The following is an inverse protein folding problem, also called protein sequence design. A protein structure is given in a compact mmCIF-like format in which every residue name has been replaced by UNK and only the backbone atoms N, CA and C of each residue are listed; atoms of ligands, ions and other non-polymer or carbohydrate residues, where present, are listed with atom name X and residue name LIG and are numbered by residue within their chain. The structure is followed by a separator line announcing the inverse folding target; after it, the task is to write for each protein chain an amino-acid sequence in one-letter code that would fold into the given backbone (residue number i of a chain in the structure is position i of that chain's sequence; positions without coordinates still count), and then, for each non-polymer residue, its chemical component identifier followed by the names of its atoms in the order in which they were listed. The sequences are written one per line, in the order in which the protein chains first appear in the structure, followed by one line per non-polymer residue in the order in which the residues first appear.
data_IF_354235079160
#
_entry.id   IF_354235079160
#
_cell.length_a   1.000
_cell.length_b   1.000
_cell.length_c   1.000
_cell.angle_alpha   90.00
_cell.angle_beta   90.00
_cell.angle_gamma   90.00
#
_symmetry.space_group_name_H-M   'P 1'
#
loop_
_entity.id
_entity.type
_entity.pdbx_description
1 polymer ?
#
# COMPACT_ATOMS: atom_id res chain seq x y z
N UNK A 1 10.97 -7.10 10.84
CA UNK A 1 10.15 -6.13 10.76
C UNK A 1 8.57 -5.94 10.73
N UNK A 2 7.78 -5.04 11.32
CA UNK A 2 6.56 -4.78 10.81
C UNK A 2 6.14 -4.72 9.64
N UNK A 3 4.34 -4.93 9.32
CA UNK A 3 4.60 -4.36 8.06
C UNK A 3 4.31 -2.60 8.35
N UNK A 4 4.17 -1.99 6.94
CA UNK A 4 4.05 -0.04 6.86
C UNK A 4 2.65 -0.07 6.36
N UNK A 5 2.04 0.70 6.89
CA UNK A 5 1.22 1.07 6.16
C UNK A 5 1.09 2.48 5.06
N UNK A 6 0.70 2.39 3.53
CA UNK A 6 1.70 3.71 3.03
C UNK A 6 0.23 3.79 2.42
N UNK A 7 -0.06 5.22 2.07
CA UNK A 7 -0.53 6.11 0.82
C UNK A 7 -0.31 5.24 -0.19
N UNK A 8 -0.86 5.29 -1.07
CA UNK A 8 -0.68 4.62 -2.67
C UNK A 8 -2.12 5.47 -3.27
N UNK A 9 -1.85 5.45 -4.89
CA UNK A 9 -2.50 6.33 -5.71
C UNK A 9 -2.01 5.89 -7.09
N UNK A 10 -2.39 4.54 -8.08
CA UNK A 10 -1.96 4.32 -9.05
C UNK A 10 -2.12 5.30 -10.15
N UNK A 11 -2.76 6.29 -10.28
CA UNK A 11 -2.58 7.76 -11.11
C UNK A 11 -1.41 8.39 -11.08
N UNK A 12 -1.19 9.02 -12.20
CA UNK A 12 0.02 9.95 -12.73
C UNK A 12 -0.93 11.87 -12.38
N UNK A 13 -2.28 11.92 -11.66
CA UNK A 13 -2.54 12.55 -11.26
C UNK A 13 -1.80 13.65 -9.81
N UNK A 14 -1.97 14.49 -9.39
CA UNK A 14 -1.50 15.30 -8.36
C UNK A 14 -1.95 14.42 -6.83
N UNK A 15 -1.02 14.26 -5.96
CA UNK A 15 -2.11 13.79 -4.71
C UNK A 15 -1.18 14.82 -3.50
N UNK A 16 -2.03 15.36 -2.40
CA UNK A 16 -1.10 15.91 -1.17
C UNK A 16 -1.86 15.57 0.19
N UNK A 17 -0.72 15.19 0.77
CA UNK A 17 -0.89 14.86 2.03
C UNK A 17 -1.33 16.21 3.19
N UNK A 18 -2.02 15.66 3.98
CA UNK A 18 -2.85 16.69 4.76
C UNK A 18 -2.52 16.61 6.31
N UNK A 19 -1.87 15.41 6.64
CA UNK A 19 -1.27 15.70 7.59
C UNK A 19 -1.45 14.04 8.61
N UNK A 20 -1.29 14.09 9.47
CA UNK A 20 -1.65 12.76 10.80
C UNK A 20 -2.59 13.30 11.23
N UNK A 21 -3.41 12.99 10.82
CA UNK A 21 -4.97 14.00 11.44
C UNK A 21 -6.25 13.32 10.85
N UNK A 22 -7.41 12.99 11.58
CA UNK A 22 -9.14 12.64 11.32
C UNK A 22 -9.68 13.78 10.11
N UNK A 23 -9.53 13.29 9.20
CA UNK A 23 -10.23 14.89 8.12
C UNK A 23 -10.97 15.54 8.62
N UNK A 24 -11.31 16.75 8.74
CA UNK A 24 -12.23 17.77 8.74
C UNK A 24 -13.44 17.44 8.76
N UNK A 25 -13.57 16.72 7.35
CA UNK A 25 -14.83 16.65 6.51
C UNK A 25 -15.51 15.79 6.94
N UNK A 26 -14.47 14.32 7.61
CA UNK A 26 -14.88 12.95 7.96
C UNK A 26 -16.54 12.98 8.80
N UNK A 27 -17.76 12.84 8.55
CA UNK A 27 -18.93 13.32 9.05
C UNK A 27 -19.45 14.12 9.14
N UNK A 28 -18.78 15.01 8.47
CA UNK A 28 -19.32 16.80 8.51
C UNK A 28 -18.94 17.20 7.42
N UNK A 29 -19.56 16.70 6.29
CA UNK A 29 -19.31 17.09 4.96
C UNK A 29 -19.70 18.98 4.67
N UNK A 30 -19.58 19.61 5.32
CA UNK A 30 -19.81 20.83 5.29
C UNK A 30 -18.43 21.71 4.35
N UNK A 31 -19.11 22.52 3.62
CA UNK A 31 -18.06 23.32 2.27
C UNK A 31 -16.65 23.38 3.05
N UNK A 32 -16.68 23.91 4.39
CA UNK A 32 -15.59 24.79 4.95
C UNK A 32 -14.72 23.62 5.56
N UNK A 33 -14.89 22.51 5.71
CA UNK A 33 -14.22 21.43 6.22
C UNK A 33 -13.65 20.67 5.17
N UNK A 34 -13.46 21.31 3.49
CA UNK A 34 -12.92 20.08 2.44
C UNK A 34 -12.06 21.08 2.49
N UNK A 35 -10.68 19.85 1.59
CA UNK A 35 -9.24 20.20 1.45
C UNK A 35 -9.48 21.11 0.65
N UNK A 36 -8.43 22.14 0.43
CA UNK A 36 -8.35 23.12 -0.86
C UNK A 36 -6.23 23.47 -0.59
N UNK A 37 -6.14 23.42 -1.68
CA UNK A 37 -4.54 24.15 -1.93
C UNK A 37 -4.76 25.30 -2.90
N UNK A 38 -5.52 26.20 -2.70
CA UNK A 38 -5.53 27.47 -3.55
C UNK A 38 -5.06 27.08 -4.73
N UNK A 39 -5.13 25.90 -5.57
CA UNK A 39 -4.26 26.00 -6.58
C UNK A 39 -5.32 25.12 -7.24
N UNK A 40 -5.41 24.94 -8.67
CA UNK A 40 -6.43 23.97 -9.51
C UNK A 40 -5.24 22.74 -10.08
N UNK A 41 -4.53 21.93 -9.08
CA UNK A 41 -3.10 22.08 -8.75
C UNK A 41 -3.10 20.25 -7.80
N UNK A 42 -4.03 20.02 -7.26
CA UNK A 42 -4.08 18.40 -6.42
C UNK A 42 -5.10 18.18 -6.41
N UNK A 43 -5.07 16.71 -7.44
CA UNK A 43 -6.67 16.01 -7.70
C UNK A 43 -7.07 15.29 -6.03
N UNK A 44 -6.09 14.42 -5.47
CA UNK A 44 -6.16 13.97 -4.59
C UNK A 44 -5.58 14.55 -3.16
N UNK A 45 -6.47 14.51 -2.42
CA UNK A 45 -5.84 15.10 -0.98
C UNK A 45 -6.25 13.62 0.15
N UNK A 46 -5.05 13.42 0.86
CA UNK A 46 -5.03 12.03 1.67
C UNK A 46 -4.93 12.73 3.15
N UNK A 47 -5.13 12.52 4.53
CA UNK A 47 -4.56 11.85 5.40
C UNK A 47 -4.10 10.79 6.23
N UNK A 48 -3.58 10.74 7.10
CA UNK A 48 -3.69 9.59 7.69
C UNK A 48 -3.53 9.73 9.36
N UNK A 49 -4.51 8.72 9.96
CA UNK A 49 -5.08 8.69 11.10
C UNK A 49 -4.04 7.32 11.88
N UNK A 50 -3.27 6.85 12.55
CA UNK A 50 -2.95 5.27 12.97
C UNK A 50 -3.53 4.49 11.66
N UNK A 51 -4.85 3.82 11.48
CA UNK A 51 -5.06 2.74 11.14
C UNK A 51 -5.67 2.78 9.84
N UNK A 52 -6.69 4.39 9.67
CA UNK A 52 -7.20 5.21 8.95
C UNK A 52 -6.35 5.92 8.01
N UNK A 53 -7.17 6.14 6.60
CA UNK A 53 -6.99 7.01 5.73
C UNK A 53 -8.58 7.21 5.34
N UNK A 54 -8.10 8.90 5.02
CA UNK A 54 -8.72 9.80 4.47
C UNK A 54 -8.58 10.25 3.54
N UNK A 55 -9.25 10.14 2.34
CA UNK A 55 -9.28 10.41 1.14
C UNK A 55 -10.15 11.59 0.15
N UNK A 56 -9.74 12.83 -0.19
CA UNK A 56 -11.05 13.43 -0.91
C UNK A 56 -10.30 13.60 -2.22
N UNK A 57 -11.17 13.35 -3.38
CA UNK A 57 -10.89 13.06 -4.52
C UNK A 57 -11.93 14.51 -5.62
N UNK A 58 -11.06 14.95 -6.47
CA UNK A 58 -11.85 16.14 -6.99
C UNK A 58 -12.14 17.01 -6.22
N UNK A 59 -12.05 18.48 -7.01
CA UNK A 59 -12.03 20.13 -6.50
C UNK A 59 -13.14 21.35 -7.21
N UNK A 60 -13.27 21.80 -6.66
CA UNK A 60 -14.46 22.99 -6.58
C UNK A 60 -13.66 23.83 -8.18
N UNK A 61 -13.91 23.18 -9.21
CA UNK A 61 -13.03 23.85 -10.16
C UNK A 61 -14.60 23.96 -11.34
N UNK A 62 -14.59 25.72 -11.67
CA UNK A 62 -15.22 25.92 -13.38
C UNK A 62 -14.88 25.73 -14.31
N UNK A 63 -13.65 25.28 -14.34
CA UNK A 63 -13.23 24.90 -15.83
C UNK A 63 -13.78 23.44 -16.40
N UNK A 64 -14.33 22.75 -15.16
CA UNK A 64 -14.75 21.56 -15.58
C UNK A 64 -16.17 21.11 -15.50
N UNK A 65 -16.99 20.59 -16.16
CA UNK A 65 -18.88 20.82 -16.41
C UNK A 65 -19.24 19.36 -14.50
N UNK A 66 -18.42 18.93 -14.21
CA UNK A 66 -18.46 18.06 -13.13
C UNK A 66 -18.09 18.03 -11.98
N UNK A 67 -17.47 19.60 -11.49
CA UNK A 67 -17.11 20.34 -9.97
C UNK A 67 -18.07 19.61 -9.27
N UNK A 68 -17.20 18.33 -8.19
CA UNK A 68 -17.60 17.60 -7.17
C UNK A 68 -16.62 16.91 -6.62
N UNK A 69 -17.45 16.78 -5.33
CA UNK A 69 -15.81 16.51 -4.25
C UNK A 69 -16.18 14.84 -4.37
N UNK A 70 -15.86 13.72 -3.97
CA UNK A 70 -15.71 12.24 -2.81
C UNK A 70 -14.77 12.41 -2.47
N UNK A 71 -15.36 11.47 -1.39
CA UNK A 71 -15.08 11.25 0.05
C UNK A 71 -15.19 9.76 0.43
N UNK A 72 -13.61 9.18 0.50
CA UNK A 72 -13.32 8.02 1.34
C UNK A 72 -12.94 8.07 2.23
N UNK A 73 -12.85 7.03 3.08
CA UNK A 73 -12.56 6.54 4.35
C UNK A 73 -12.19 4.74 4.34
N UNK A 74 -11.25 4.55 5.00
CA UNK A 74 -10.66 3.03 5.23
C UNK A 74 -9.85 2.91 6.44
N UNK A 75 -10.23 2.12 7.08
CA UNK A 75 -9.86 1.20 7.97
C UNK A 75 -8.59 0.49 7.68
N UNK A 76 -7.21 0.03 7.93
CA UNK A 76 -6.83 -1.11 7.59
C UNK A 76 -6.07 -1.75 9.28
N UNK A 77 -6.29 -2.66 9.97
CA UNK A 77 -6.20 -3.53 10.57
C UNK A 77 -5.17 -4.57 10.11
N UNK A 78 -3.48 -4.27 10.77
CA UNK A 78 -2.67 -5.73 10.85
C UNK A 78 -3.12 -6.28 11.90
N UNK A 79 -3.00 -8.30 11.98
CA UNK A 79 -3.11 -8.81 12.67
C UNK A 79 -2.03 -9.78 12.29
N UNK A 80 -1.98 -10.76 13.35
CA UNK A 80 -1.00 -12.01 13.49
C UNK A 80 0.62 -11.78 12.66
N UNK A 81 0.55 -10.97 12.46
CA UNK A 81 2.27 -10.79 11.37
C UNK A 81 3.48 -11.71 11.77
N UNK A 82 3.79 -12.52 10.86
CA UNK A 82 4.97 -13.67 10.76
C UNK A 82 5.68 -13.74 10.10
N UNK A 83 6.84 -13.58 10.22
CA UNK A 83 8.28 -12.97 9.18
C UNK A 83 8.51 -14.28 8.82
N UNK A 84 8.33 -14.87 7.68
CA UNK A 84 8.89 -16.19 7.16
C UNK A 84 10.63 -15.84 6.94
N UNK A 85 11.04 -17.58 6.81
CA UNK A 85 12.50 -17.11 6.38
C UNK A 85 12.86 -16.79 5.07
N UNK A 86 12.35 -16.56 4.03
CA UNK A 86 12.94 -15.80 3.47
C UNK A 86 12.60 -13.88 3.54
N UNK A 87 12.12 -13.37 4.06
CA UNK A 87 11.82 -12.27 4.79
C UNK A 87 10.66 -11.89 4.19
N UNK A 88 9.64 -12.72 3.41
CA UNK A 88 8.34 -11.89 3.85
C UNK A 88 7.53 -12.19 4.54
N UNK A 89 6.45 -11.57 4.47
CA UNK A 89 5.69 -10.93 6.28
C UNK A 89 4.11 -11.59 5.59
N UNK A 90 4.04 -13.23 6.17
CA UNK A 90 2.09 -13.30 6.03
C UNK A 90 1.51 -12.61 7.07
N UNK A 91 0.54 -11.89 6.96
CA UNK A 91 -0.48 -11.70 8.10
C UNK A 91 -2.05 -11.74 7.84
N UNK A 92 -2.64 -11.52 8.73
CA UNK A 92 -4.25 -11.43 8.37
C UNK A 92 -4.43 -10.39 8.42
N UNK A 93 -5.11 -9.42 7.58
CA UNK A 93 -5.86 -8.03 7.41
C UNK A 93 -7.14 -8.24 6.98
N UNK A 94 -7.44 -7.29 7.70
CA UNK A 94 -8.82 -6.71 8.01
C UNK A 94 -9.29 -5.20 7.46
N UNK A 95 -9.97 -4.98 6.49
CA UNK A 95 -9.67 -3.53 6.38
C UNK A 95 -11.27 -3.00 5.78
N UNK A 96 -11.63 -2.03 6.91
CA UNK A 96 -12.77 -1.48 6.99
C UNK A 96 -13.17 -0.10 6.14
N UNK A 97 -13.85 -0.50 5.21
CA UNK A 97 -14.32 0.99 4.57
C UNK A 97 -15.38 2.06 5.59
N UNK A 98 -14.91 2.76 5.67
CA UNK A 98 -15.61 4.14 6.59
C UNK A 98 -16.41 4.46 6.03
N UNK A 99 -16.88 4.93 4.94
CA UNK A 99 -17.24 6.18 3.88
C UNK A 99 -16.96 5.97 2.61
N UNK A 100 -18.52 6.33 1.82
CA UNK A 100 -18.12 6.70 0.62
C UNK A 100 -19.35 7.74 0.29
N UNK A 101 -18.60 8.80 0.08
CA UNK A 101 -19.50 10.31 -0.41
C UNK A 101 -19.15 10.81 -1.23
N UNK A 102 -20.26 11.41 -2.19
CA UNK A 102 -20.54 12.36 -3.59
C UNK A 102 -20.92 13.69 -2.58
N UNK A 103 -20.25 15.22 -2.85
CA UNK A 103 -20.90 16.53 -2.86
C UNK A 103 -20.89 17.20 -3.92
N UNK A 104 -21.91 18.20 -3.93
CA UNK A 104 -22.12 19.02 -4.87
C UNK A 104 -20.31 20.15 -4.55
N UNK A 105 -20.05 20.52 -5.85
CA UNK A 105 -19.50 21.62 -5.56
C UNK A 105 -20.07 23.18 -5.87
N UNK A 106 -19.68 24.07 -5.38
CA UNK A 106 -20.40 25.45 -6.13
C UNK A 106 -20.28 25.78 -7.34
N UNK A 107 -19.33 25.61 -8.22
CA UNK A 107 -18.98 25.39 -9.49
C UNK A 107 -19.80 24.49 -10.38
N UNK A 108 -20.19 23.71 -9.68
CA UNK A 108 -20.89 22.28 -10.48
C UNK A 108 -22.17 22.60 -11.54
N UNK A 109 -21.87 22.19 -12.65
CA UNK A 109 -22.75 22.87 -14.00
C UNK A 109 -24.37 22.35 -13.40
N UNK A 110 -25.19 22.66 -14.32
CA UNK A 110 -26.52 22.77 -13.85
C UNK A 110 -27.01 20.84 -13.64
N UNK A 111 -26.38 20.41 -14.98
CA UNK A 111 -26.57 18.94 -15.15
C UNK A 111 -25.05 18.15 -14.96
N UNK A 112 -25.41 16.87 -14.47
CA UNK A 112 -24.12 16.63 -14.14
C UNK A 112 -24.14 15.12 -15.54
N UNK A 113 -23.06 14.34 -15.24
CA UNK A 113 -23.25 13.43 -16.39
C UNK A 113 -23.57 11.89 -15.97
N UNK A 114 -24.00 11.06 -16.23
CA UNK A 114 -24.54 9.94 -15.90
C UNK A 114 -22.93 8.87 -15.48
N UNK A 115 -23.12 8.51 -14.15
CA UNK A 115 -21.97 7.98 -13.80
C UNK A 115 -22.21 6.46 -12.80
N UNK A 116 -21.28 5.65 -13.02
CA UNK A 116 -21.39 4.66 -12.22
C UNK A 116 -19.90 4.45 -11.13
N UNK A 117 -20.39 4.71 -9.48
CA UNK A 117 -19.42 4.18 -9.49
C UNK A 117 -19.20 2.61 -8.40
N UNK A 118 -18.17 1.56 -9.16
CA UNK A 118 -18.14 0.21 -7.99
C UNK A 118 -16.54 0.47 -7.63
N UNK A 119 -17.09 0.57 -6.30
CA UNK A 119 -15.80 0.55 -5.04
C UNK A 119 -15.42 -0.68 -4.41
N UNK A 120 -14.32 -0.97 -5.16
CA UNK A 120 -13.94 -2.73 -4.34
C UNK A 120 -12.82 -2.60 -3.32
N UNK A 121 -12.70 -3.58 -2.65
CA UNK A 121 -11.60 -3.67 -1.55
C UNK A 121 -11.18 -5.87 -2.18
N UNK A 122 -9.94 -5.95 -2.65
CA UNK A 122 -9.59 -6.88 -3.27
C UNK A 122 -10.46 -7.71 -3.76
N UNK A 123 -11.31 -7.22 -4.76
CA UNK A 123 -12.08 -7.77 -5.55
C UNK A 123 -13.59 -7.89 -5.37
N UNK A 124 -13.77 -7.55 -3.86
CA UNK A 124 -15.16 -7.41 -2.96
C UNK A 124 -15.65 -6.13 -3.30
N UNK A 125 -16.94 -6.31 -3.70
CA UNK A 125 -17.31 -4.68 -3.88
C UNK A 125 -18.39 -4.21 -2.42
N UNK A 126 -17.23 -2.81 -1.84
CA UNK A 126 -18.08 -2.53 -1.07
C UNK A 126 -18.94 -1.01 -0.66
N UNK A 127 -18.77 -0.40 -2.24
CA UNK A 127 -20.03 0.66 -2.69
C UNK A 127 -20.56 0.28 -3.65
N UNK A 128 -21.35 1.12 -4.15
CA UNK A 128 -21.74 1.40 -5.59
C UNK A 128 -22.98 2.74 -5.84
N UNK A 129 -22.85 3.27 -6.45
CA UNK A 129 -23.34 4.92 -6.53
C UNK A 129 -24.05 4.54 -8.04
N UNK A 130 -25.03 4.73 -8.77
CA UNK A 130 -25.41 5.27 -9.96
C UNK A 130 -26.63 6.40 -9.88
N UNK A 131 -25.85 7.11 -10.81
CA UNK A 131 -26.16 8.67 -10.40
C UNK A 131 -25.72 9.35 -11.79
N UNK A 132 -26.28 10.49 -10.92
CA UNK A 132 -25.14 11.82 -12.01
C UNK A 132 -23.85 11.92 -11.05
N UNK A 133 -22.96 12.86 -11.60
CA UNK A 133 -21.33 13.59 -11.21
C UNK A 133 -22.00 14.50 -10.18
N UNK A 134 -22.84 15.07 -10.35
CA UNK A 134 -23.36 15.62 -9.20
C UNK A 134 -24.02 15.71 -7.93
N UNK A 135 -24.37 14.65 -8.04
CA UNK A 135 -25.42 14.25 -6.87
C UNK A 135 -24.92 14.20 -6.16
N UNK A 136 -25.69 14.57 -4.28
CA UNK A 136 -24.93 13.99 -3.44
C UNK A 136 -25.38 12.71 -2.95
N UNK A 137 -24.51 12.28 -2.52
CA UNK A 137 -25.16 10.78 -1.57
C UNK A 137 -24.16 10.51 -0.45
N UNK A 138 -24.26 9.80 0.48
CA UNK A 138 -23.59 9.31 1.59
C UNK A 138 -24.03 7.96 1.50
N UNK A 139 -22.54 6.83 1.87
CA UNK A 139 -22.79 5.36 2.26
C UNK A 139 -22.19 5.72 3.31
N UNK A 140 -22.66 5.26 4.66
CA UNK A 140 -21.52 5.25 5.64
C UNK A 140 -20.51 3.80 6.01
N UNK A 141 -20.17 3.42 6.81
CA UNK A 141 -19.52 2.33 7.13
C UNK A 141 -19.80 1.12 6.42
N UNK A 142 -19.34 0.67 5.51
CA UNK A 142 -19.40 -0.94 4.84
C UNK A 142 -18.91 -1.70 5.77
N UNK A 143 -19.48 -3.13 5.13
CA UNK A 143 -18.84 -4.51 5.61
C UNK A 143 -17.40 -4.76 6.04
N UNK A 144 -16.54 -4.75 6.54
CA UNK A 144 -15.14 -5.17 6.53
C UNK A 144 -14.57 -6.52 5.79
N UNK A 145 -13.71 -5.93 5.48
CA UNK A 145 -13.17 -7.12 4.22
C UNK A 145 -12.08 -7.98 5.15
N UNK A 146 -11.68 -9.41 5.38
CA UNK A 146 -10.64 -9.92 6.04
C UNK A 146 -10.30 -10.96 5.29
N UNK A 147 -8.78 -10.95 5.03
CA UNK A 147 -8.23 -11.78 3.85
C UNK A 147 -6.45 -11.83 4.49
N UNK A 148 -6.17 -13.25 3.99
CA UNK A 148 -4.68 -13.25 4.37
C UNK A 148 -3.35 -13.02 2.83
N UNK A 149 -2.61 -11.83 3.68
CA UNK A 149 -1.68 -11.74 2.54
C UNK A 149 0.12 -12.35 2.80
N UNK A 150 0.75 -12.43 1.66
CA UNK A 150 2.03 -12.60 1.96
C UNK A 150 2.59 -11.87 1.14
N UNK A 151 3.56 -10.78 2.14
CA UNK A 151 4.06 -10.11 0.82
C UNK A 151 5.73 -9.96 1.44
N UNK A 152 6.57 -10.35 -0.07
CA UNK A 152 7.49 -10.30 -0.51
C UNK A 152 8.89 -9.24 0.34
N UNK A 153 9.96 -9.09 0.63
CA UNK A 153 10.82 -8.40 0.67
C UNK A 153 11.09 -7.08 0.19
N UNK A 154 10.98 -5.81 0.90
CA UNK A 154 10.86 -4.43 -0.21
C UNK A 154 9.35 -4.44 -1.39
N UNK A 155 8.42 -4.96 -1.16
CA UNK A 155 7.39 -5.05 -1.79
C UNK A 155 6.39 -4.54 -1.06
N UNK A 156 4.73 -4.33 -1.76
CA UNK A 156 3.96 -4.04 -1.75
C UNK A 156 2.85 -4.92 -2.45
N UNK A 157 1.38 -5.07 -1.15
CA UNK A 157 0.35 -5.43 -1.14
C UNK A 157 -0.76 -4.32 -1.61
N UNK A 158 -1.63 -4.49 -2.59
CA UNK A 158 -2.33 -3.53 -3.13
C UNK A 158 -3.71 -3.75 -2.81
N UNK A 159 -3.69 -5.26 -1.88
CA UNK A 159 -4.77 -6.08 -2.12
C UNK A 159 -5.84 -5.13 -1.12
N UNK A 160 -5.33 -4.23 -0.05
CA UNK A 160 -6.01 -3.23 1.14
C UNK A 160 -6.72 -2.54 0.85
N UNK A 161 -5.68 -1.79 -1.03
CA UNK A 161 -6.44 -0.34 -0.88
C UNK A 161 -7.62 -0.67 -1.92
N UNK A 162 -8.21 0.89 -1.86
CA UNK A 162 -10.07 0.52 -2.75
C UNK A 162 -9.56 0.70 -4.39
N UNK A 163 -10.11 -0.32 -5.26
CA UNK A 163 -10.09 0.09 -6.35
C UNK A 163 -11.76 0.90 -6.76
N UNK A 164 -11.02 1.97 -7.32
CA UNK A 164 -12.47 2.99 -7.49
C UNK A 164 -12.62 2.38 -9.07
N UNK A 165 -13.13 1.81 -9.01
CA UNK A 165 -13.99 1.92 -10.92
C UNK A 165 -14.85 2.98 -10.97
N UNK A 166 -15.26 3.34 -11.98
CA UNK A 166 -15.47 4.62 -12.81
C UNK A 166 -16.36 4.55 -14.25
N UNK A 167 -17.57 4.03 -14.47
CA UNK A 167 -18.01 4.04 -15.45
C UNK A 167 -19.09 5.10 -15.68
N UNK A 168 -18.73 5.67 -17.46
CA UNK A 168 -19.94 6.97 -17.68
C UNK A 168 -20.30 6.20 -18.82
N UNK A 169 -21.45 5.87 -18.68
CA UNK A 169 -22.59 4.81 -19.65
C UNK A 169 -22.77 5.53 -20.92
N UNK A 170 -23.09 6.68 -20.99
CA UNK A 170 -23.56 7.77 -21.94
C UNK A 170 -22.07 8.15 -22.81
N UNK A 171 -20.90 7.28 -22.50
CA UNK A 171 -19.43 7.47 -22.97
C UNK A 171 -19.00 9.32 -22.95
N UNK A 172 -19.64 9.98 -22.37
CA UNK A 172 -19.12 11.53 -22.03
C UNK A 172 -17.98 11.48 -21.52
N UNK A 173 -16.99 10.51 -20.68
CA UNK A 173 -15.86 10.41 -20.52
C UNK A 173 -15.49 8.65 -20.59
N UNK A 174 -13.68 8.27 -20.93
CA UNK A 174 -13.32 6.93 -20.97
C UNK A 174 -13.75 6.51 -19.06
N UNK A 175 -14.06 5.21 -19.36
CA UNK A 175 -14.01 4.42 -18.02
C UNK A 175 -12.87 4.05 -17.56
N UNK A 176 -12.56 4.52 -16.22
CA UNK A 176 -11.61 4.84 -15.52
C UNK A 176 -11.56 3.34 -14.13
N UNK A 177 -10.28 3.43 -13.72
CA UNK A 177 -10.11 2.50 -12.05
C UNK A 177 -8.93 3.74 -12.12
N UNK A 178 -9.08 3.57 -10.77
CA UNK A 178 -8.06 4.38 -9.73
C UNK A 178 -7.62 3.08 -8.32
N UNK A 179 -6.74 2.59 -8.03
CA UNK A 179 -6.34 2.42 -6.54
C UNK A 179 -5.90 3.31 -6.22
N UNK A 180 -6.60 3.55 -4.81
CA UNK A 180 -5.82 4.52 -3.92
C UNK A 180 -6.36 4.07 -2.11
N UNK A 181 -5.93 4.45 -1.68
CA UNK A 181 -6.10 4.28 -0.16
C UNK A 181 -4.14 3.37 0.74
N UNK A 182 -4.54 2.92 1.49
CA UNK A 182 -3.57 1.98 1.96
C UNK A 182 -3.10 1.12 1.33
N UNK A 183 -1.77 1.05 1.14
CA UNK A 183 -1.32 -0.62 0.56
C UNK A 183 -0.26 -0.61 1.83
N UNK A 184 -0.05 -2.07 1.81
CA UNK A 184 1.10 -2.40 2.65
C UNK A 184 2.37 -2.75 2.15
N UNK A 185 3.89 -2.49 2.79
CA UNK A 185 4.41 -2.13 2.81
C UNK A 185 5.30 -3.01 3.12
N UNK A 186 6.37 -4.41 3.40
CA UNK A 186 7.17 -5.16 3.85
C UNK A 186 8.70 -4.28 3.69
N UNK A 187 9.19 -3.75 4.95
CA UNK A 187 10.22 -2.84 4.84
C UNK A 187 11.60 -4.13 5.14
N UNK A 188 11.46 -5.67 5.43
CA UNK A 188 12.31 -6.35 5.33
C UNK A 188 13.48 -6.60 3.98
N UNK A 189 14.37 -5.89 4.31
CA UNK A 189 15.63 -6.66 2.66
C UNK A 189 15.31 -8.08 2.27
N UNK A 190 15.56 -8.12 0.92
CA UNK A 190 15.75 -9.56 0.34
C UNK A 190 16.53 -10.27 1.13
N UNK A 191 16.27 -11.53 1.28
CA UNK A 191 17.73 -12.53 1.80
C UNK A 191 18.32 -12.73 0.89
N UNK A 192 19.55 -12.81 1.56
CA UNK A 192 21.13 -12.69 1.04
C UNK A 192 21.54 -13.66 0.81
N UNK A 193 22.65 -14.36 0.19
CA UNK A 193 23.73 -15.29 0.69
C UNK A 193 25.14 -14.84 1.31
N UNK A 194 25.17 -15.20 2.11
CA UNK A 194 26.45 -14.43 2.94
C UNK A 194 27.86 -15.19 2.03
N UNK A 195 28.13 -14.96 1.53
CA UNK A 195 29.53 -14.54 0.79
C UNK A 195 30.34 -13.84 0.93
N UNK A 196 31.82 -13.67 1.12
CA UNK A 196 32.72 -12.49 0.70
C UNK A 196 33.75 -13.25 0.70
N UNK A 197 34.59 -12.86 -0.79
CA UNK A 197 35.63 -13.13 -0.97
C UNK A 197 37.11 -11.97 -0.17
N UNK A 198 38.19 -12.37 -0.35
CA UNK A 198 38.98 -11.55 -0.05
C UNK A 198 39.87 -11.09 -1.56
N UNK A 199 39.90 -10.21 -2.12
CA UNK A 199 40.80 -9.76 -3.00
C UNK A 199 41.28 -8.44 -2.86
N UNK A 200 43.08 -8.49 -3.04
CA UNK A 200 43.56 -7.21 -2.80
C UNK A 200 43.37 -7.14 -0.96
N UNK A 201 43.71 -7.58 -0.48
CA UNK A 201 43.38 -7.58 1.11
C UNK A 201 42.29 -6.99 1.39
N UNK A 202 41.04 -6.43 0.69
CA UNK A 202 39.85 -6.08 0.69
C UNK A 202 38.85 -7.00 1.01
N UNK A 203 37.94 -6.98 1.61
CA UNK A 203 36.64 -8.48 1.82
C UNK A 203 35.94 -7.54 0.65
N UNK A 204 35.13 -8.57 -0.59
CA UNK A 204 34.10 -8.20 -1.40
C UNK A 204 33.25 -9.00 -1.41
N UNK A 205 31.75 -8.57 -0.53
CA UNK A 205 30.57 -9.35 -0.83
C UNK A 205 30.50 -9.76 -1.84
N UNK A 206 30.09 -11.22 -2.18
CA UNK A 206 29.88 -12.02 -3.25
C UNK A 206 28.31 -12.19 -3.40
N UNK A 207 27.37 -11.32 -2.88
CA UNK A 207 25.67 -11.31 -2.14
C UNK A 207 24.96 -11.12 -3.71
N UNK A 208 25.34 -12.09 -5.18
CA UNK A 208 24.17 -12.01 -5.59
C UNK A 208 22.60 -12.53 -5.82
N UNK A 209 21.79 -11.40 -6.13
CA UNK A 209 19.91 -12.31 -6.11
C UNK A 209 20.00 -13.16 -6.66
N UNK A 210 20.58 -13.49 -7.45
CA UNK A 210 20.57 -14.37 -8.85
C UNK A 210 21.24 -15.69 -8.49
N UNK A 211 20.77 -16.91 -8.80
CA UNK A 211 21.72 -18.20 -9.28
C UNK A 211 21.66 -18.98 -8.07
N UNK A 212 21.97 -20.05 -7.70
CA UNK A 212 22.15 -21.31 -6.54
C UNK A 212 22.93 -21.29 -5.98
N UNK A 213 23.37 -21.65 -5.08
CA UNK A 213 24.89 -22.41 -4.28
C UNK A 213 24.32 -23.98 -4.08
N UNK A 214 25.62 -24.65 -4.03
CA UNK A 214 25.17 -26.40 -3.96
C UNK A 214 26.46 -26.35 -3.05
N UNK A 215 26.20 -26.85 -1.67
CA UNK A 215 27.26 -27.70 -0.87
C UNK A 215 26.87 -29.30 -0.85
N UNK A 216 28.09 -30.00 -0.79
CA UNK A 216 27.86 -31.29 -1.05
C UNK A 216 28.25 -31.79 0.61
N UNK A 217 27.27 -32.56 0.63
CA UNK A 217 26.79 -33.17 2.04
C UNK A 217 26.73 -34.67 2.00
N UNK A 218 27.25 -35.71 2.78
CA UNK A 218 27.08 -37.02 2.91
C UNK A 218 27.00 -37.39 1.33
N UNK A 219 28.42 -37.11 0.37
CA UNK A 219 28.24 -37.34 -1.17
C UNK A 219 27.03 -36.33 -1.84
N UNK A 220 26.17 -36.14 -1.86
CA UNK A 220 24.89 -35.14 -2.30
C UNK A 220 25.01 -33.94 -2.21
N UNK A 221 24.29 -33.51 -3.45
CA UNK A 221 24.52 -31.73 -3.93
C UNK A 221 23.39 -31.45 -3.62
N UNK A 222 23.47 -30.37 -2.24
CA UNK A 222 22.16 -29.65 -1.81
C UNK A 222 22.48 -28.04 -1.91
N UNK A 223 21.32 -28.28 -2.38
CA UNK A 223 21.48 -26.46 -2.09
C UNK A 223 21.73 -25.29 -0.83
N UNK A 224 22.43 -24.38 -0.43
CA UNK A 224 22.54 -23.61 0.30
C UNK A 224 21.14 -22.37 0.62
N UNK A 225 20.19 -22.42 1.01
CA UNK A 225 19.23 -21.49 1.39
C UNK A 225 19.98 -20.40 1.60
N UNK A 226 18.90 -19.51 1.27
CA UNK A 226 19.32 -17.80 1.39
C UNK A 226 19.05 -17.46 3.33
N UNK A 227 19.68 -16.33 3.51
CA UNK A 227 19.44 -16.50 5.06
C UNK A 227 18.92 -14.85 5.27
N UNK A 228 18.43 -14.78 6.00
CA UNK A 228 17.59 -12.94 6.40
C UNK A 228 18.47 -12.59 7.28
N UNK A 229 18.48 -10.94 7.06
CA UNK A 229 19.25 -10.42 7.43
C UNK A 229 19.23 -9.98 8.96
N UNK A 230 17.48 -10.58 9.82
CA UNK A 230 17.63 -10.72 10.93
C UNK A 230 18.29 -11.61 11.59
N UNK A 231 18.75 -12.61 10.93
CA UNK A 231 19.91 -13.65 11.54
C UNK A 231 21.24 -13.26 11.34
N UNK A 232 21.33 -12.39 10.75
CA UNK A 232 23.25 -11.84 10.49
C UNK A 232 23.69 -11.30 12.13
N UNK A 233 24.48 -11.96 12.35
CA UNK A 233 25.60 -11.50 13.70
C UNK A 233 25.18 -12.33 14.87
N UNK A 234 23.53 -13.08 14.74
CA UNK A 234 22.99 -13.63 15.46
C UNK A 234 23.56 -14.87 16.11
N UNK A 235 23.84 -15.57 17.50
CA UNK A 235 24.11 -16.89 17.93
C UNK A 235 23.30 -17.87 17.55
N UNK A 236 24.07 -18.99 16.80
CA UNK A 236 23.75 -20.21 16.23
C UNK A 236 22.66 -20.46 15.46
N UNK A 237 22.02 -19.11 15.04
CA UNK A 237 20.94 -19.12 13.69
C UNK A 237 21.59 -18.73 12.67
N UNK A 238 20.96 -18.80 11.19
CA UNK A 238 21.24 -18.32 10.13
C UNK A 238 21.28 -19.70 9.00
N UNK A 239 21.75 -19.96 7.96
CA UNK A 239 22.33 -20.72 7.11
C UNK A 239 23.73 -21.11 6.39
N UNK A 240 23.98 -19.79 6.77
CA UNK A 240 25.32 -19.58 6.84
C UNK A 240 25.71 -19.06 8.58
N UNK A 241 26.99 -20.10 9.18
CA UNK A 241 27.70 -19.64 10.20
C UNK A 241 29.19 -19.62 10.26
N UNK A 242 29.39 -18.69 10.66
CA UNK A 242 31.12 -18.56 11.05
C UNK A 242 31.37 -18.70 12.48
N UNK A 243 32.32 -19.27 13.37
CA UNK A 243 32.82 -19.09 14.46
C UNK A 243 33.56 -18.08 14.92
N UNK A 244 32.74 -16.96 15.95
CA UNK A 244 33.66 -15.89 16.44
C UNK A 244 33.53 -15.75 17.69
N UNK A 245 34.46 -15.24 18.63
CA UNK A 245 34.78 -15.87 19.85
C UNK A 245 34.07 -17.08 20.58
N UNK A 246 34.32 -18.08 20.01
CA UNK A 246 33.84 -19.56 20.74
C UNK A 246 32.64 -20.18 19.84
N UNK A 247 31.24 -19.04 19.35
CA UNK A 247 30.30 -19.14 19.15
C UNK A 247 29.71 -19.12 18.00
N UNK A 248 29.33 -20.21 17.39
CA UNK A 248 28.68 -19.81 16.20
C UNK A 248 28.01 -18.60 15.91
N UNK A 249 28.26 -17.85 15.04
CA UNK A 249 27.08 -16.76 14.78
C UNK A 249 26.86 -16.91 13.20
N UNK A 250 25.57 -16.37 12.87
CA UNK A 250 25.10 -15.94 11.54
C UNK A 250 25.93 -15.07 10.59
N UNK A 251 26.49 -15.63 9.60
CA UNK A 251 27.32 -14.94 8.99
C UNK A 251 26.46 -13.40 8.32
N UNK A 252 27.63 -12.49 8.46
CA UNK A 252 26.84 -10.73 7.94
C UNK A 252 27.31 -10.59 6.44
N UNK A 253 26.67 -9.57 5.81
CA UNK A 253 27.64 -9.90 4.45
C UNK A 253 28.56 -8.67 5.18
N UNK A 254 30.37 -8.49 3.88
CA UNK A 254 31.08 -8.08 4.49
C UNK A 254 31.80 -7.47 3.21
N UNK A 255 32.04 -5.76 3.93
CA UNK A 255 32.36 -5.08 2.67
C UNK A 255 31.21 -4.12 2.08
N UNK A 256 31.78 -2.68 1.28
CA UNK A 256 30.96 -1.99 0.41
C UNK A 256 30.92 -3.22 -0.82
#
# INVERSE_FOLDING_TARGET
MALEKQFYLSSNVSSKSMGNAVAPWYLNYSKSNWWYDGLDSSNYFYSINSDNVYIQYGQNLGTVPWASARFFGQEVVVNNETENTDGSITANVTVTPLCFSGRRSDYAAPVGFRVIYDIRINGVRVYSFNGSTIDEFTNGAGAPQTFVVTIPPESRATQTALEVNITYPDGEYPNSTTVTGFVLYNPNPPAFRPMAIRKSGKWKSLNNPGGYWMIRKGGIWQEIPLMNYSQAGKDNVGTSRIRKSGRWKGQSIYGE
#
